data_IF_390613187205
#
_entry.id   IF_390613187205
#
_cell.length_a   1.000
_cell.length_b   1.000
_cell.length_c   1.000
_cell.angle_alpha   90.00
_cell.angle_beta   90.00
_cell.angle_gamma   90.00
#
_symmetry.space_group_name_H-M   'P 1'
#
loop_
_entity.id
_entity.type
_entity.pdbx_description
1 polymer ?
#
# COMPACT_ATOMS: atom_id res chain seq x y z
N UNK A 1 -0.66 24.30 -0.57
CA UNK A 1 -0.87 23.41 0.95
C UNK A 1 -0.47 21.99 0.23
N UNK A 2 0.35 21.39 1.18
CA UNK A 2 0.56 20.11 1.38
C UNK A 2 -0.27 18.41 1.73
N UNK A 3 -0.08 17.75 0.18
CA UNK A 3 -0.98 17.19 0.89
C UNK A 3 -0.57 15.78 1.19
N UNK A 4 -1.06 14.92 2.25
CA UNK A 4 -0.57 13.32 2.83
C UNK A 4 -0.90 12.31 1.37
N UNK A 5 0.17 11.70 1.55
CA UNK A 5 -0.77 10.36 0.36
C UNK A 5 0.40 9.33 1.15
N UNK A 6 -0.64 7.77 1.37
CA UNK A 6 0.20 6.62 1.78
C UNK A 6 -0.18 6.04 0.59
N UNK A 7 0.76 5.09 0.60
CA UNK A 7 0.98 4.22 -0.67
C UNK A 7 1.25 2.83 -0.05
N UNK A 8 0.90 1.87 -0.48
CA UNK A 8 1.20 0.54 0.04
C UNK A 8 2.15 -0.50 -1.07
N UNK A 9 2.45 -0.73 -1.24
CA UNK A 9 3.43 -1.70 -2.04
C UNK A 9 4.31 -0.73 -2.85
N UNK A 10 5.43 -0.17 -2.20
CA UNK A 10 6.21 0.88 -2.38
C UNK A 10 7.36 0.41 -3.08
N UNK A 11 7.62 -0.97 -2.69
CA UNK A 11 8.87 -1.69 -2.92
C UNK A 11 8.67 -2.00 -4.43
N UNK A 12 7.50 -2.19 -4.46
CA UNK A 12 7.37 -2.91 -6.17
C UNK A 12 7.34 -2.32 -6.98
N UNK A 13 7.44 -2.75 -8.56
CA UNK A 13 8.11 -1.88 -9.41
C UNK A 13 7.32 -0.56 -9.83
N UNK A 14 6.05 -0.27 -9.81
CA UNK A 14 5.00 0.64 -9.83
C UNK A 14 5.17 1.66 -8.43
N UNK A 15 5.62 1.37 -7.09
CA UNK A 15 5.96 1.85 -6.09
C UNK A 15 7.35 2.40 -6.30
N UNK A 16 8.14 1.63 -6.57
CA UNK A 16 9.43 2.70 -6.97
C UNK A 16 9.53 3.38 -8.32
N UNK A 17 8.38 3.41 -9.04
CA UNK A 17 8.26 4.32 -10.30
C UNK A 17 7.63 6.02 -9.24
N UNK A 18 6.53 5.66 -8.82
CA UNK A 18 5.79 6.24 -7.99
C UNK A 18 6.85 7.40 -7.25
N UNK A 19 7.86 6.49 -6.33
CA UNK A 19 8.62 7.58 -5.53
C UNK A 19 9.37 8.36 -6.39
N UNK A 20 10.04 7.74 -7.28
CA UNK A 20 11.10 8.90 -7.96
C UNK A 20 10.36 9.53 -8.91
N UNK A 21 9.15 9.51 -9.08
CA UNK A 21 8.61 10.89 -9.85
C UNK A 21 8.01 11.76 -9.06
N UNK A 22 7.67 11.23 -7.64
CA UNK A 22 7.11 12.32 -6.59
C UNK A 22 8.66 13.16 -5.99
N UNK A 23 9.46 12.25 -6.08
CA UNK A 23 11.03 12.91 -5.53
C UNK A 23 11.15 14.20 -6.80
N UNK A 24 10.97 13.70 -7.88
CA UNK A 24 11.38 15.06 -8.95
C UNK A 24 10.56 15.75 -9.56
N UNK A 25 9.08 15.63 -9.13
CA UNK A 25 7.95 16.56 -9.82
C UNK A 25 7.82 17.38 -9.03
N UNK A 26 7.35 18.78 -8.81
CA UNK A 26 6.75 19.67 -8.10
C UNK A 26 5.34 18.95 -7.94
N UNK A 27 4.66 18.59 -7.03
CA UNK A 27 3.61 18.02 -6.72
C UNK A 27 3.24 19.07 -5.07
N UNK A 28 1.74 19.15 -4.82
CA UNK A 28 1.29 19.41 -3.58
C UNK A 28 1.56 17.92 -2.48
N UNK A 29 1.95 16.59 -2.86
CA UNK A 29 1.41 15.07 -2.16
C UNK A 29 2.68 14.81 -1.82
N UNK A 30 2.66 15.19 -0.48
CA UNK A 30 3.81 14.42 0.16
C UNK A 30 3.92 13.05 0.93
N UNK A 31 4.31 12.32 0.50
CA UNK A 31 4.69 10.68 0.77
C UNK A 31 4.72 10.44 2.21
N UNK A 32 3.66 9.83 2.72
CA UNK A 32 3.79 9.61 4.11
C UNK A 32 4.67 8.66 4.58
N UNK A 33 5.61 8.45 5.67
CA UNK A 33 6.49 7.29 5.93
C UNK A 33 5.32 6.42 6.49
N UNK A 34 6.00 4.86 6.47
CA UNK A 34 5.81 4.20 6.86
C UNK A 34 6.66 3.52 8.21
N UNK A 35 5.11 3.65 9.51
CA UNK A 35 6.04 3.75 10.99
C UNK A 35 6.54 2.22 11.10
N UNK A 36 6.06 1.12 10.56
CA UNK A 36 5.98 -0.26 11.02
C UNK A 36 6.06 -0.96 10.06
N UNK A 37 6.68 -1.90 10.45
CA UNK A 37 5.73 -3.37 9.25
C UNK A 37 4.58 -3.69 10.06
N UNK A 38 3.66 -3.71 8.75
CA UNK A 38 2.52 -4.55 8.46
C UNK A 38 2.15 -5.43 7.71
N UNK A 39 1.09 -6.31 7.70
CA UNK A 39 0.93 -6.84 7.48
C UNK A 39 -0.98 -6.80 6.45
N UNK A 40 -1.33 -6.63 5.57
CA UNK A 40 -2.72 -6.43 5.41
C UNK A 40 -3.69 -7.61 5.76
N UNK A 41 -2.75 -8.27 6.14
CA UNK A 41 -4.31 -10.14 6.59
C UNK A 41 -4.49 -10.44 7.88
N UNK A 42 -3.66 -8.98 8.63
CA UNK A 42 -3.68 -9.15 10.35
C UNK A 42 -3.63 -7.63 10.75
N UNK A 43 -4.94 -7.62 10.83
CA UNK A 43 -6.09 -6.26 11.37
C UNK A 43 -5.04 -5.44 11.84
N UNK A 44 -4.54 -5.82 13.28
CA UNK A 44 -4.11 -5.44 14.32
C UNK A 44 -2.45 -5.11 13.92
N UNK A 45 -2.08 -5.14 13.01
CA UNK A 45 -1.08 -4.39 12.94
C UNK A 45 -1.29 -3.41 11.56
N UNK A 46 -2.60 -2.89 11.02
CA UNK A 46 -2.78 -1.54 10.91
C UNK A 46 -3.11 -0.23 11.92
N UNK A 47 -3.17 -0.79 13.07
CA UNK A 47 -3.88 -0.03 13.69
C UNK A 47 -3.49 1.43 14.05
N UNK A 48 -1.97 1.50 13.82
CA UNK A 48 -1.19 2.54 14.03
C UNK A 48 -0.35 3.21 12.68
N UNK A 49 -0.75 2.50 11.85
CA UNK A 49 0.11 2.94 10.15
C UNK A 49 -0.01 4.73 10.63
N UNK A 50 -1.16 5.19 11.00
CA UNK A 50 -1.45 6.80 10.78
C UNK A 50 -2.05 7.58 12.00
N UNK A 51 -0.50 7.82 12.55
CA UNK A 51 -1.34 9.44 13.83
C UNK A 51 -2.70 10.00 13.13
N UNK A 52 -2.55 10.43 11.55
CA UNK A 52 -3.65 11.26 11.29
C UNK A 52 -3.76 10.43 10.08
N UNK A 53 -5.23 10.50 9.88
CA UNK A 53 -5.56 10.14 8.58
C UNK A 53 -4.58 10.58 7.08
N UNK A 54 -4.42 10.25 6.47
CA UNK A 54 -3.48 10.42 4.72
C UNK A 54 -4.86 11.25 4.15
N UNK A 55 -4.80 12.36 3.06
CA UNK A 55 -5.57 12.87 2.37
C UNK A 55 -5.99 12.05 1.28
N UNK A 56 -4.90 10.64 0.78
CA UNK A 56 -5.49 9.78 -0.48
C UNK A 56 -4.29 8.36 -0.53
N UNK A 57 -5.01 7.42 -0.33
CA UNK A 57 -4.33 6.14 -0.81
C UNK A 57 -4.20 5.43 -1.70
N UNK A 58 -2.86 5.08 -2.25
CA UNK A 58 -2.88 4.36 -3.17
C UNK A 58 -2.28 3.24 -2.74
N UNK A 59 -3.08 2.01 -3.58
CA UNK A 59 -3.07 0.61 -3.15
C UNK A 59 -2.49 0.04 -3.99
N UNK A 60 -1.43 -0.68 -4.11
CA UNK A 60 -0.27 -1.29 -5.11
C UNK A 60 -0.29 -2.85 -4.46
N UNK A 61 -0.26 -2.55 -3.36
CA UNK A 61 0.32 -4.04 -2.41
C UNK A 61 -0.73 -5.25 -3.05
N UNK A 62 -0.21 -6.56 -3.41
CA UNK A 62 -1.46 -7.54 -4.08
C UNK A 62 -0.20 -8.33 -4.46
N UNK A 63 -1.19 -9.63 -4.82
CA UNK A 63 -0.18 -10.51 -5.41
C UNK A 63 -0.60 -10.94 -6.76
N UNK A 64 0.32 -10.51 -7.82
CA UNK A 64 -0.38 -10.14 -9.35
C UNK A 64 0.91 -10.92 -10.36
N UNK A 65 1.73 -11.80 -9.48
CA UNK A 65 2.46 -12.84 -10.47
C UNK A 65 1.22 -14.14 -10.66
N UNK A 66 1.52 -14.32 -12.07
CA UNK A 66 -0.23 -15.37 -12.31
C UNK A 66 0.04 -16.77 -12.43
N UNK A 67 1.41 -17.16 -12.30
CA UNK A 67 1.74 -18.73 -12.14
C UNK A 67 1.64 -18.96 -10.48
N UNK A 68 1.57 -17.71 -9.52
CA UNK A 68 1.40 -18.09 -7.76
C UNK A 68 0.00 -18.00 -8.02
N UNK A 69 -0.88 -17.63 -8.61
CA UNK A 69 -2.24 -17.14 -8.68
C UNK A 69 -2.66 -18.87 -9.12
N UNK A 70 -2.00 -19.62 -10.03
CA UNK A 70 -2.59 -20.98 -9.97
C UNK A 70 -1.94 -21.90 -9.17
N UNK A 71 -1.31 -21.64 -8.45
CA UNK A 71 -0.47 -22.32 -7.49
C UNK A 71 -1.01 -22.18 -6.30
N UNK A 72 -1.92 -21.20 -5.92
CA UNK A 72 -2.54 -20.91 -4.48
C UNK A 72 -3.36 -19.75 -4.55
N UNK A 73 -4.49 -20.02 -5.36
CA UNK A 73 -5.21 -19.76 -5.72
C UNK A 73 -6.13 -18.78 -3.94
N UNK A 74 -6.24 -19.62 -3.57
CA UNK A 74 -6.65 -19.21 -1.98
C UNK A 74 -5.53 -17.91 -1.27
N UNK A 75 -4.55 -18.08 -1.49
CA UNK A 75 -3.67 -17.02 -0.69
C UNK A 75 -3.96 -15.96 -1.83
N UNK A 76 -3.95 -15.96 -3.14
CA UNK A 76 -3.79 -14.90 -3.84
C UNK A 76 -5.23 -13.98 -3.58
N UNK A 77 -6.19 -14.42 -3.30
CA UNK A 77 -7.69 -13.57 -2.62
C UNK A 77 -7.25 -13.95 -1.67
N UNK A 78 -6.93 -13.80 -0.28
CA UNK A 78 -6.78 -13.33 1.15
C UNK A 78 -5.89 -12.14 0.46
N UNK A 79 -5.01 -12.14 0.15
CA UNK A 79 -3.94 -11.05 -0.03
C UNK A 79 -5.02 -9.59 -1.29
N UNK A 80 -5.21 -10.06 -2.15
CA UNK A 80 -6.03 -8.87 -2.73
C UNK A 80 -7.42 -8.52 -2.39
N UNK A 81 -8.18 -9.70 -1.89
CA UNK A 81 -9.35 -9.14 -1.41
C UNK A 81 -9.46 -8.63 0.42
N UNK A 82 -9.19 -9.93 0.96
CA UNK A 82 -9.12 -9.61 2.58
C UNK A 82 -7.98 -8.50 2.85
N UNK A 83 -6.67 -8.41 2.02
CA UNK A 83 -5.58 -7.51 2.55
C UNK A 83 -6.53 -6.01 2.35
N UNK A 84 -6.99 -6.08 1.21
CA UNK A 84 -7.55 -4.54 1.15
C UNK A 84 -8.85 -4.37 1.55
N UNK A 85 -9.87 -5.04 2.20
CA UNK A 85 -10.58 -5.23 2.70
C UNK A 85 -10.30 -4.40 4.36
N UNK A 86 -9.21 -5.05 4.80
CA UNK A 86 -8.53 -4.37 6.13
C UNK A 86 -8.18 -3.39 6.47
N UNK A 87 -7.43 -2.63 4.80
CA UNK A 87 -7.01 -1.48 4.91
C UNK A 87 -7.61 -0.81 4.70
N UNK A 88 -8.99 -0.88 4.80
CA UNK A 88 -10.53 -0.04 4.38
C UNK A 88 -11.13 0.47 5.98
N UNK A 89 -10.85 -0.57 6.86
CA UNK A 89 -11.02 -0.41 7.71
C UNK A 89 -10.31 0.00 9.05
#
# INVERSE_FOLDING_TARGET
>A
MTQRLFVTGLSGFVGKHLQAYLAAAHTPWALLPVPHRYDLLEPDSLGDLWPELPDAVIHLAGQTYVPEAFRDPARTLQINLLGTLNLLQ
#
